data_IF_125237247609
#
_entry.id   IF_125237247609
#
_cell.length_a   1.000
_cell.length_b   1.000
_cell.length_c   1.000
_cell.angle_alpha   90.00
_cell.angle_beta   90.00
_cell.angle_gamma   90.00
#
_symmetry.space_group_name_H-M   'P 1'
#
loop_
_entity.id
_entity.type
_entity.pdbx_description
1 polymer ?
2 non-polymer ?
3 non-polymer ?
4 water ?
#
# COMPACT_ATOMS: atom_id res chain seq x y z
N UNK A 7 -6.01 -9.50 -26.86
CA UNK A 7 -5.13 -8.73 -26.00
C UNK A 7 -5.72 -7.34 -25.70
N UNK A 8 -7.05 -7.27 -25.70
CA UNK A 8 -7.74 -6.01 -25.44
C UNK A 8 -7.70 -5.66 -23.95
N UNK A 9 -7.70 -4.37 -23.67
CA UNK A 9 -7.67 -3.86 -22.29
C UNK A 9 -9.07 -3.45 -21.89
N UNK A 10 -9.55 -3.99 -20.77
CA UNK A 10 -10.92 -3.80 -20.31
C UNK A 10 -10.94 -2.99 -19.02
N UNK A 11 -12.09 -2.33 -18.78
CA UNK A 11 -12.32 -1.59 -17.55
C UNK A 11 -13.11 -2.47 -16.59
N UNK A 12 -12.53 -2.72 -15.41
CA UNK A 12 -13.17 -3.51 -14.38
C UNK A 12 -14.25 -2.74 -13.62
N UNK A 13 -14.33 -1.41 -13.78
CA UNK A 13 -15.22 -0.57 -12.99
C UNK A 13 -16.32 0.00 -13.87
N UNK A 14 -17.57 -0.16 -13.42
CA UNK A 14 -18.70 0.35 -14.19
C UNK A 14 -18.77 1.87 -14.14
N UNK A 15 -18.28 2.47 -13.06
CA UNK A 15 -18.53 3.89 -12.82
C UNK A 15 -17.40 4.49 -12.01
N UNK A 16 -17.13 5.78 -12.17
CA UNK A 16 -16.19 6.47 -11.26
C UNK A 16 -16.63 6.40 -9.81
N UNK A 17 -17.93 6.23 -9.55
CA UNK A 17 -18.49 6.43 -8.24
C UNK A 17 -18.76 5.12 -7.51
N UNK A 18 -18.14 4.03 -7.96
CA UNK A 18 -18.24 2.74 -7.29
C UNK A 18 -16.86 2.13 -7.28
N UNK A 19 -16.36 1.78 -6.09
CA UNK A 19 -15.12 1.06 -5.94
C UNK A 19 -15.35 -0.43 -5.70
N UNK A 20 -14.28 -1.13 -5.37
CA UNK A 20 -14.32 -2.56 -5.14
C UNK A 20 -13.51 -2.90 -3.90
N UNK A 21 -14.09 -3.71 -3.00
CA UNK A 21 -13.38 -4.08 -1.78
C UNK A 21 -12.22 -5.00 -2.15
N UNK A 22 -11.02 -4.65 -1.69
CA UNK A 22 -9.79 -5.25 -2.22
C UNK A 22 -9.73 -6.73 -1.90
N UNK A 23 -9.96 -7.10 -0.64
CA UNK A 23 -9.80 -8.50 -0.25
C UNK A 23 -10.80 -9.41 -0.94
N UNK A 24 -11.91 -8.87 -1.44
CA UNK A 24 -12.93 -9.65 -2.13
C UNK A 24 -12.60 -9.89 -3.60
N UNK A 25 -11.59 -9.21 -4.16
CA UNK A 25 -11.33 -9.30 -5.59
C UNK A 25 -9.92 -9.70 -5.95
N UNK A 26 -8.97 -9.69 -5.01
CA UNK A 26 -7.59 -9.97 -5.40
C UNK A 26 -7.42 -11.45 -5.71
N UNK A 27 -6.60 -11.72 -6.74
CA UNK A 27 -6.18 -13.07 -7.05
C UNK A 27 -4.72 -13.34 -6.71
N UNK A 28 -3.93 -12.31 -6.45
CA UNK A 28 -2.53 -12.51 -6.13
C UNK A 28 -2.38 -12.91 -4.66
N UNK A 29 -1.90 -14.12 -4.35
CA UNK A 29 -1.79 -14.52 -2.93
C UNK A 29 -0.75 -13.73 -2.15
N UNK A 30 0.09 -12.93 -2.80
CA UNK A 30 1.08 -12.14 -2.10
C UNK A 30 0.59 -10.73 -1.80
N UNK A 31 -0.69 -10.46 -2.05
CA UNK A 31 -1.39 -9.30 -1.52
C UNK A 31 -2.26 -9.77 -0.37
N UNK A 32 -2.16 -9.11 0.78
CA UNK A 32 -3.00 -9.39 1.94
C UNK A 32 -3.71 -8.09 2.30
N UNK A 33 -5.04 -8.10 2.35
CA UNK A 33 -5.79 -6.87 2.58
C UNK A 33 -6.83 -7.07 3.68
N UNK A 34 -6.99 -6.03 4.53
CA UNK A 34 -7.94 -6.07 5.63
C UNK A 34 -9.35 -5.72 5.20
N UNK A 35 -10.26 -5.76 6.17
CA UNK A 35 -11.68 -5.62 5.86
C UNK A 35 -12.01 -4.20 5.41
N UNK A 36 -12.96 -4.10 4.46
CA UNK A 36 -13.54 -2.88 3.94
C UNK A 36 -12.63 -2.04 3.03
N UNK A 37 -11.30 -2.23 3.08
CA UNK A 37 -10.43 -1.43 2.22
C UNK A 37 -10.80 -1.63 0.76
N UNK A 38 -10.87 -0.52 0.01
CA UNK A 38 -11.37 -0.56 -1.35
C UNK A 38 -10.43 0.18 -2.30
N UNK A 39 -10.57 -0.14 -3.58
CA UNK A 39 -9.85 0.51 -4.66
C UNK A 39 -10.89 1.12 -5.59
N UNK A 40 -10.70 2.38 -5.94
CA UNK A 40 -11.59 3.12 -6.86
C UNK A 40 -10.81 3.36 -8.15
N UNK A 41 -10.88 2.40 -9.07
CA UNK A 41 -9.96 2.39 -10.20
C UNK A 41 -10.51 2.68 -11.58
N UNK A 42 -11.67 3.34 -11.69
CA UNK A 42 -12.31 3.57 -12.98
C UNK A 42 -11.39 4.24 -13.99
N UNK A 43 -10.63 5.24 -13.57
CA UNK A 43 -9.86 6.04 -14.53
C UNK A 43 -8.61 5.33 -15.05
N UNK A 44 -8.28 4.17 -14.48
CA UNK A 44 -7.16 3.36 -14.97
C UNK A 44 -7.55 1.94 -15.35
N UNK A 45 -8.82 1.58 -15.21
CA UNK A 45 -9.35 0.34 -15.80
C UNK A 45 -9.07 -0.97 -15.10
N UNK A 46 -7.82 -1.20 -14.72
CA UNK A 46 -7.41 -2.52 -14.22
C UNK A 46 -7.88 -2.76 -12.79
N UNK A 47 -7.94 -4.04 -12.42
CA UNK A 47 -8.27 -4.41 -11.06
C UNK A 47 -7.12 -4.05 -10.12
N UNK A 48 -7.36 -4.22 -8.82
CA UNK A 48 -6.34 -3.84 -7.85
C UNK A 48 -5.08 -4.69 -7.98
N UNK A 49 -5.21 -5.95 -8.40
CA UNK A 49 -4.05 -6.82 -8.56
C UNK A 49 -2.94 -6.12 -9.34
N UNK A 50 -3.30 -5.40 -10.40
CA UNK A 50 -2.28 -4.75 -11.22
C UNK A 50 -1.74 -3.47 -10.61
N UNK A 51 -2.26 -3.04 -9.45
CA UNK A 51 -1.63 -1.94 -8.73
C UNK A 51 -0.30 -2.39 -8.12
N UNK A 52 -0.17 -3.69 -7.83
CA UNK A 52 1.03 -4.26 -7.23
C UNK A 52 1.96 -4.66 -8.36
N UNK A 53 2.80 -3.71 -8.81
CA UNK A 53 3.58 -3.92 -10.02
C UNK A 53 4.73 -4.88 -9.76
N UNK A 54 4.85 -5.88 -10.64
CA UNK A 54 5.94 -6.85 -10.61
C UNK A 54 5.86 -7.81 -9.42
N UNK A 55 4.69 -7.94 -8.80
CA UNK A 55 4.51 -8.86 -7.68
C UNK A 55 4.27 -10.27 -8.21
N UNK A 56 5.27 -11.15 -8.09
CA UNK A 56 5.10 -12.53 -8.57
C UNK A 56 4.01 -13.24 -7.77
N UNK A 57 3.03 -13.87 -8.41
CA UNK A 57 1.96 -14.54 -7.67
C UNK A 57 2.28 -15.97 -7.27
N UNK A 58 3.39 -16.51 -7.73
CA UNK A 58 3.65 -17.94 -7.63
C UNK A 58 4.87 -18.25 -6.76
N UNK A 59 5.31 -17.30 -5.95
CA UNK A 59 6.49 -17.48 -5.10
C UNK A 59 6.15 -17.08 -3.67
N UNK A 60 6.74 -17.78 -2.72
CA UNK A 60 6.55 -17.52 -1.30
C UNK A 60 7.74 -16.82 -0.66
N UNK A 61 8.77 -16.49 -1.43
CA UNK A 61 9.99 -15.90 -0.90
C UNK A 61 10.26 -14.52 -1.48
N UNK A 62 9.21 -13.80 -1.86
CA UNK A 62 9.36 -12.44 -2.37
C UNK A 62 8.62 -11.51 -1.42
N UNK A 63 8.94 -10.22 -1.54
CA UNK A 63 8.25 -9.19 -0.75
C UNK A 63 6.75 -9.22 -1.04
N UNK A 64 5.96 -9.09 0.03
CA UNK A 64 4.50 -9.07 -0.08
C UNK A 64 3.97 -7.65 0.05
N UNK A 65 2.74 -7.44 -0.42
CA UNK A 65 2.01 -6.20 -0.23
C UNK A 65 0.92 -6.43 0.81
N UNK A 66 1.01 -5.72 1.94
CA UNK A 66 0.10 -5.90 3.06
C UNK A 66 -0.66 -4.59 3.26
N UNK A 67 -2.00 -4.68 3.26
CA UNK A 67 -2.86 -3.52 3.41
C UNK A 67 -3.76 -3.72 4.62
N UNK A 68 -3.84 -2.72 5.48
CA UNK A 68 -4.71 -2.81 6.64
C UNK A 68 -6.19 -2.68 6.33
N UNK A 69 -6.99 -2.40 7.35
CA UNK A 69 -8.44 -2.27 7.25
C UNK A 69 -8.83 -0.80 7.13
N UNK A 70 -10.03 -0.56 6.57
CA UNK A 70 -10.58 0.78 6.41
C UNK A 70 -9.65 1.71 5.63
N UNK A 71 -9.01 1.20 4.57
CA UNK A 71 -8.20 2.03 3.69
C UNK A 71 -8.97 2.39 2.42
N UNK A 72 -8.61 3.52 1.83
CA UNK A 72 -9.21 4.03 0.59
C UNK A 72 -8.08 4.22 -0.42
N UNK A 73 -8.10 3.48 -1.52
CA UNK A 73 -7.02 3.57 -2.51
C UNK A 73 -7.57 4.20 -3.80
N UNK A 74 -6.95 5.31 -4.23
CA UNK A 74 -7.41 6.03 -5.40
C UNK A 74 -6.90 5.47 -6.72
N UNK A 75 -7.52 5.94 -7.81
CA UNK A 75 -7.34 5.35 -9.13
C UNK A 75 -5.88 5.43 -9.58
N UNK A 76 -5.37 4.32 -10.09
CA UNK A 76 -4.02 4.29 -10.62
C UNK A 76 -2.91 4.38 -9.61
N UNK A 77 -3.21 4.31 -8.31
CA UNK A 77 -2.16 4.19 -7.31
C UNK A 77 -1.35 2.92 -7.60
N UNK A 78 -0.07 2.96 -7.29
CA UNK A 78 0.73 1.75 -7.53
C UNK A 78 1.69 1.51 -6.39
N UNK A 79 2.03 0.23 -6.23
CA UNK A 79 2.95 -0.25 -5.19
C UNK A 79 4.01 -1.03 -5.94
N UNK A 80 5.23 -0.49 -5.97
CA UNK A 80 6.29 -1.09 -6.77
C UNK A 80 6.91 -2.23 -5.97
N UNK A 81 6.78 -3.46 -6.49
CA UNK A 81 7.25 -4.66 -5.82
C UNK A 81 8.48 -5.18 -6.57
N UNK A 82 8.91 -6.40 -6.19
CA UNK A 82 10.06 -7.07 -6.79
C UNK A 82 11.38 -6.38 -6.49
N UNK A 83 11.46 -5.61 -5.40
CA UNK A 83 12.76 -5.15 -4.91
C UNK A 83 13.46 -4.24 -5.89
N UNK A 84 14.67 -4.63 -6.32
CA UNK A 84 15.40 -3.86 -7.32
C UNK A 84 15.14 -4.34 -8.74
N UNK A 85 14.21 -5.26 -8.94
CA UNK A 85 13.82 -5.76 -10.26
C UNK A 85 15.00 -6.33 -11.04
N UNK A 86 16.05 -6.76 -10.33
CA UNK A 86 17.20 -7.37 -10.98
C UNK A 86 18.26 -6.42 -11.45
N UNK A 87 18.22 -5.16 -11.00
CA UNK A 87 19.20 -4.14 -11.36
C UNK A 87 19.94 -3.68 -10.11
N UNK A 88 21.28 -3.74 -10.14
CA UNK A 88 22.08 -3.20 -9.06
C UNK A 88 22.85 -1.98 -9.56
N UNK A 89 22.49 -0.79 -9.07
CA UNK A 89 23.22 0.40 -9.50
C UNK A 89 24.62 0.44 -8.94
N UNK A 90 24.94 -0.37 -7.94
CA UNK A 90 26.27 -0.42 -7.37
C UNK A 90 27.17 -1.42 -8.08
N UNK A 91 26.63 -2.17 -9.03
CA UNK A 91 27.43 -2.97 -9.94
C UNK A 91 27.79 -2.10 -11.14
N UNK A 92 28.77 -2.55 -11.94
CA UNK A 92 29.31 -1.69 -13.00
C UNK A 92 28.21 -1.33 -14.00
N UNK A 93 27.37 -2.30 -14.36
CA UNK A 93 26.19 -2.05 -15.16
C UNK A 93 24.92 -2.29 -14.36
N UNK A 94 23.88 -1.49 -14.64
CA UNK A 94 22.57 -1.74 -14.08
C UNK A 94 21.75 -2.70 -14.92
N UNK A 95 22.28 -3.13 -16.07
CA UNK A 95 21.52 -3.95 -17.00
C UNK A 95 21.37 -5.37 -16.46
N UNK A 96 20.17 -5.96 -16.54
CA UNK A 96 19.92 -7.27 -15.90
C UNK A 96 20.35 -8.44 -16.79
N UNK A 97 21.67 -8.56 -16.97
CA UNK A 97 22.22 -9.61 -17.85
C UNK A 97 21.67 -10.99 -17.50
N UNK A 98 21.52 -11.27 -16.20
CA UNK A 98 21.12 -12.59 -15.74
C UNK A 98 19.73 -12.96 -16.26
N UNK A 99 18.88 -11.97 -16.52
CA UNK A 99 17.53 -12.22 -16.99
C UNK A 99 17.43 -12.26 -18.51
N UNK A 100 18.50 -12.02 -19.25
CA UNK A 100 18.43 -12.03 -20.71
C UNK A 100 19.24 -13.21 -21.23
N UNK A 101 18.74 -14.41 -20.94
CA UNK A 101 19.51 -15.64 -21.17
C UNK A 101 19.46 -16.12 -22.61
N UNK A 102 18.85 -15.37 -23.53
CA UNK A 102 18.97 -15.72 -24.94
C UNK A 102 20.29 -15.25 -25.54
N UNK A 103 21.15 -14.61 -24.74
CA UNK A 103 22.45 -14.11 -25.20
C UNK A 103 23.53 -14.98 -24.57
N UNK A 104 24.16 -15.85 -25.38
CA UNK A 104 25.35 -16.62 -25.05
C UNK A 104 26.38 -15.77 -24.32
N UNK A 105 26.57 -14.52 -24.73
CA UNK A 105 27.58 -13.69 -24.07
C UNK A 105 27.25 -13.39 -22.62
N UNK A 106 25.99 -13.57 -22.22
CA UNK A 106 25.56 -13.28 -20.86
C UNK A 106 25.55 -14.52 -19.97
N UNK A 107 26.04 -15.65 -20.48
CA UNK A 107 25.83 -16.93 -19.79
C UNK A 107 26.47 -16.96 -18.41
N UNK A 108 27.59 -16.27 -18.21
CA UNK A 108 28.26 -16.28 -16.92
C UNK A 108 27.87 -15.07 -16.06
N UNK A 109 26.78 -14.39 -16.42
CA UNK A 109 26.27 -13.32 -15.59
C UNK A 109 25.79 -13.84 -14.24
N UNK A 110 25.69 -12.91 -13.29
CA UNK A 110 25.31 -13.18 -11.91
C UNK A 110 24.01 -12.42 -11.61
N UNK A 111 23.11 -13.07 -10.88
CA UNK A 111 21.80 -12.53 -10.55
C UNK A 111 21.95 -11.35 -9.59
N UNK A 112 21.46 -10.18 -10.02
CA UNK A 112 21.55 -8.95 -9.23
C UNK A 112 20.32 -8.74 -8.34
N UNK A 113 19.32 -9.62 -8.41
CA UNK A 113 18.07 -9.40 -7.70
C UNK A 113 18.28 -9.35 -6.19
N UNK A 114 17.63 -8.37 -5.56
CA UNK A 114 17.57 -8.23 -4.12
C UNK A 114 16.16 -7.85 -3.70
N UNK A 115 15.66 -8.51 -2.65
CA UNK A 115 14.40 -8.09 -2.03
C UNK A 115 14.58 -6.76 -1.30
N UNK A 116 13.47 -6.06 -1.07
CA UNK A 116 13.47 -4.80 -0.33
C UNK A 116 12.75 -4.88 1.01
N UNK A 117 12.13 -6.01 1.33
CA UNK A 117 11.20 -6.09 2.44
C UNK A 117 9.77 -5.84 1.99
N UNK A 118 8.83 -6.27 2.83
CA UNK A 118 7.41 -6.11 2.50
C UNK A 118 7.02 -4.63 2.41
N UNK A 119 6.04 -4.35 1.56
CA UNK A 119 5.35 -3.06 1.56
C UNK A 119 4.15 -3.17 2.49
N UNK A 120 4.08 -2.29 3.49
CA UNK A 120 3.07 -2.43 4.53
C UNK A 120 2.29 -1.13 4.62
N UNK A 121 0.98 -1.21 4.39
CA UNK A 121 0.07 -0.07 4.49
C UNK A 121 -0.75 -0.29 5.75
N UNK A 122 -0.75 0.69 6.65
CA UNK A 122 -1.46 0.51 7.90
C UNK A 122 -2.96 0.60 7.72
N UNK A 123 -3.66 0.71 8.85
CA UNK A 123 -5.10 0.88 8.87
C UNK A 123 -5.49 2.34 8.73
N UNK A 124 -6.70 2.58 8.20
CA UNK A 124 -7.22 3.94 8.02
C UNK A 124 -6.25 4.82 7.23
N UNK A 125 -5.73 4.28 6.13
CA UNK A 125 -4.85 5.03 5.24
C UNK A 125 -5.61 5.42 3.98
N UNK A 126 -5.56 6.70 3.64
CA UNK A 126 -6.20 7.27 2.46
C UNK A 126 -5.10 7.55 1.44
N UNK A 127 -5.14 6.87 0.29
CA UNK A 127 -4.14 7.02 -0.77
C UNK A 127 -4.78 7.72 -1.97
N UNK A 128 -4.24 8.87 -2.36
CA UNK A 128 -4.80 9.60 -3.48
C UNK A 128 -4.43 8.99 -4.83
N UNK A 129 -5.16 9.45 -5.85
CA UNK A 129 -4.99 8.91 -7.18
C UNK A 129 -3.54 9.04 -7.66
N UNK A 130 -3.07 7.96 -8.29
CA UNK A 130 -1.74 7.87 -8.92
C UNK A 130 -0.58 8.16 -7.96
N UNK A 131 -0.80 8.03 -6.65
CA UNK A 131 0.34 7.89 -5.75
C UNK A 131 1.14 6.65 -6.14
N UNK A 132 2.46 6.69 -5.90
CA UNK A 132 3.33 5.57 -6.23
C UNK A 132 4.23 5.29 -5.03
N UNK A 133 4.13 4.08 -4.48
CA UNK A 133 4.87 3.67 -3.29
C UNK A 133 6.07 2.84 -3.72
N UNK A 134 7.26 3.23 -3.28
CA UNK A 134 8.49 2.54 -3.67
C UNK A 134 8.63 1.23 -2.90
N UNK A 135 9.56 0.36 -3.31
CA UNK A 135 9.69 -0.94 -2.63
C UNK A 135 10.10 -0.82 -1.17
N UNK A 136 9.57 -1.73 -0.35
CA UNK A 136 9.97 -1.88 1.04
C UNK A 136 9.43 -0.84 1.99
N UNK A 137 8.52 0.03 1.54
CA UNK A 137 8.05 1.15 2.33
C UNK A 137 6.98 0.73 3.34
N UNK A 138 7.04 1.31 4.53
CA UNK A 138 6.02 1.14 5.57
C UNK A 138 5.26 2.46 5.74
N UNK A 139 3.93 2.39 5.74
CA UNK A 139 3.09 3.56 5.91
C UNK A 139 2.24 3.37 7.18
N UNK A 140 2.38 4.28 8.15
CA UNK A 140 1.74 4.09 9.43
C UNK A 140 0.22 4.23 9.38
N UNK A 141 -0.43 3.71 10.44
CA UNK A 141 -1.87 3.89 10.60
C UNK A 141 -2.26 5.35 10.48
N UNK A 142 -3.39 5.61 9.82
CA UNK A 142 -3.96 6.94 9.73
C UNK A 142 -3.30 7.89 8.75
N UNK A 143 -2.28 7.46 8.02
CA UNK A 143 -1.61 8.37 7.09
C UNK A 143 -2.51 8.77 5.92
N UNK A 144 -2.19 9.90 5.31
CA UNK A 144 -2.79 10.34 4.05
C UNK A 144 -1.65 10.49 3.04
N UNK A 145 -1.75 9.78 1.92
CA UNK A 145 -0.77 9.86 0.85
C UNK A 145 -1.38 10.71 -0.26
N UNK A 146 -0.82 11.90 -0.51
CA UNK A 146 -1.44 12.80 -1.47
C UNK A 146 -1.43 12.24 -2.88
N UNK A 147 -2.39 12.71 -3.69
CA UNK A 147 -2.41 12.37 -5.12
C UNK A 147 -1.03 12.59 -5.72
N UNK A 148 -0.59 11.63 -6.53
CA UNK A 148 0.68 11.65 -7.26
C UNK A 148 1.90 11.70 -6.35
N UNK A 149 1.76 11.43 -5.05
CA UNK A 149 2.93 11.43 -4.19
C UNK A 149 3.85 10.28 -4.59
N UNK A 150 5.15 10.53 -4.59
CA UNK A 150 6.15 9.50 -4.87
C UNK A 150 6.82 9.19 -3.53
N UNK A 151 6.42 8.08 -2.91
CA UNK A 151 6.76 7.80 -1.51
C UNK A 151 8.05 7.00 -1.49
N UNK A 152 9.15 7.67 -1.09
CA UNK A 152 10.50 7.12 -1.09
C UNK A 152 10.98 6.71 0.30
N UNK A 153 10.25 7.09 1.34
CA UNK A 153 10.63 6.82 2.72
C UNK A 153 9.38 6.42 3.50
N UNK A 154 9.59 5.70 4.61
CA UNK A 154 8.47 5.34 5.47
C UNK A 154 7.70 6.57 5.94
N UNK A 155 6.40 6.38 6.16
CA UNK A 155 5.48 7.47 6.52
C UNK A 155 4.99 7.24 7.95
N UNK A 156 5.09 8.28 8.79
CA UNK A 156 4.69 8.20 10.18
C UNK A 156 3.17 8.07 10.31
N UNK A 157 2.70 7.48 11.40
CA UNK A 157 1.24 7.40 11.61
C UNK A 157 0.63 8.80 11.58
N UNK A 158 -0.51 8.90 10.93
CA UNK A 158 -1.33 10.11 10.84
C UNK A 158 -0.62 11.25 10.12
N UNK A 159 0.49 10.97 9.43
CA UNK A 159 1.14 12.01 8.62
C UNK A 159 0.41 12.19 7.30
N UNK A 160 0.28 13.44 6.87
CA UNK A 160 -0.15 13.77 5.52
C UNK A 160 1.11 14.10 4.72
N UNK A 161 1.38 13.33 3.66
CA UNK A 161 2.57 13.57 2.85
C UNK A 161 2.15 13.86 1.42
N UNK A 162 2.97 14.62 0.70
CA UNK A 162 2.69 14.93 -0.68
C UNK A 162 3.98 15.33 -1.38
N UNK A 163 3.95 15.27 -2.70
CA UNK A 163 5.08 15.70 -3.51
C UNK A 163 5.82 14.53 -4.13
N UNK A 164 6.74 14.88 -5.03
CA UNK A 164 7.65 13.92 -5.66
C UNK A 164 9.04 14.51 -5.57
N UNK A 165 9.87 14.09 -4.61
CA UNK A 165 9.60 13.03 -3.62
C UNK A 165 8.64 13.48 -2.52
N UNK A 166 7.93 12.54 -1.92
CA UNK A 166 6.97 12.93 -0.91
C UNK A 166 7.65 13.47 0.34
N UNK A 167 7.04 14.51 0.91
CA UNK A 167 7.51 15.14 2.13
C UNK A 167 6.33 15.33 3.08
N UNK A 168 6.62 15.36 4.38
CA UNK A 168 5.59 15.64 5.37
C UNK A 168 5.02 17.04 5.15
N UNK A 169 3.68 17.13 5.07
CA UNK A 169 3.02 18.43 5.04
C UNK A 169 2.61 18.84 6.44
N UNK A 170 1.85 17.97 7.11
CA UNK A 170 1.48 18.14 8.51
C UNK A 170 0.93 16.78 8.95
N UNK A 171 0.71 16.66 10.24
CA UNK A 171 -0.02 15.49 10.75
C UNK A 171 -1.48 15.87 10.97
N UNK A 172 -2.33 14.84 11.00
CA UNK A 172 -3.77 15.06 11.06
C UNK A 172 -4.20 15.60 12.40
N UNK A 173 -3.47 15.23 13.45
CA UNK A 173 -3.82 15.53 14.84
C UNK A 173 -2.54 15.84 15.60
N UNK A 174 -2.70 16.31 16.84
CA UNK A 174 -1.54 16.56 17.68
C UNK A 174 -0.88 15.25 18.10
N UNK A 175 0.35 15.36 18.59
CA UNK A 175 1.07 14.17 19.02
C UNK A 175 0.31 13.43 20.13
N UNK A 176 -0.26 14.16 21.09
CA UNK A 176 -0.98 13.48 22.15
C UNK A 176 -2.24 12.81 21.64
N UNK A 177 -2.94 13.45 20.69
CA UNK A 177 -4.12 12.85 20.08
C UNK A 177 -3.76 11.59 19.31
N UNK A 178 -2.65 11.65 18.58
CA UNK A 178 -2.19 10.48 17.85
C UNK A 178 -1.89 9.33 18.81
N UNK A 179 -1.23 9.65 19.92
CA UNK A 179 -0.90 8.61 20.91
C UNK A 179 -2.16 7.93 21.42
N UNK A 180 -3.22 8.71 21.66
CA UNK A 180 -4.49 8.14 22.09
C UNK A 180 -5.03 7.19 21.04
N UNK A 181 -5.04 7.63 19.78
CA UNK A 181 -5.58 6.79 18.72
C UNK A 181 -4.78 5.52 18.56
N UNK A 182 -3.45 5.60 18.68
CA UNK A 182 -2.63 4.40 18.55
C UNK A 182 -2.81 3.45 19.72
N UNK A 183 -3.25 3.95 20.89
CA UNK A 183 -3.56 3.05 22.00
C UNK A 183 -4.88 2.31 21.77
N UNK A 184 -5.91 3.00 21.28
CA UNK A 184 -7.25 2.39 21.30
C UNK A 184 -7.55 1.55 20.07
N UNK A 185 -6.88 1.79 18.94
CA UNK A 185 -6.95 0.96 17.74
C UNK A 185 -8.40 0.60 17.37
N UNK A 186 -9.18 1.62 16.98
CA UNK A 186 -10.60 1.38 16.77
C UNK A 186 -10.84 0.41 15.63
N UNK A 187 -9.88 0.31 14.69
CA UNK A 187 -10.00 -0.65 13.59
C UNK A 187 -10.00 -2.10 14.06
N UNK A 188 -9.67 -2.37 15.32
CA UNK A 188 -9.73 -3.71 15.86
C UNK A 188 -11.06 -4.03 16.51
N UNK A 189 -11.94 -3.05 16.69
CA UNK A 189 -13.18 -3.29 17.41
C UNK A 189 -14.12 -4.17 16.59
N UNK A 190 -14.89 -5.01 17.28
CA UNK A 190 -15.88 -5.80 16.58
C UNK A 190 -17.00 -4.90 16.08
N UNK A 191 -17.83 -5.44 15.19
CA UNK A 191 -18.78 -4.58 14.48
C UNK A 191 -19.85 -4.02 15.40
N UNK A 192 -20.20 -4.74 16.47
CA UNK A 192 -21.18 -4.20 17.42
C UNK A 192 -20.64 -2.96 18.11
N UNK A 193 -19.39 -3.01 18.59
CA UNK A 193 -18.78 -1.86 19.24
C UNK A 193 -18.56 -0.74 18.23
N UNK A 194 -18.09 -1.10 17.03
CA UNK A 194 -17.88 -0.09 16.00
C UNK A 194 -19.17 0.66 15.68
N UNK A 195 -20.28 -0.10 15.54
CA UNK A 195 -21.56 0.54 15.23
C UNK A 195 -21.93 1.56 16.29
N UNK A 196 -21.69 1.23 17.57
CA UNK A 196 -22.02 2.15 18.65
C UNK A 196 -21.17 3.41 18.59
N UNK A 197 -19.90 3.28 18.16
CA UNK A 197 -18.99 4.40 18.10
C UNK A 197 -19.14 5.23 16.83
N UNK A 198 -19.93 4.75 15.87
CA UNK A 198 -19.94 5.33 14.53
C UNK A 198 -20.16 6.85 14.51
N UNK A 199 -21.09 7.45 15.27
CA UNK A 199 -21.21 8.90 15.23
C UNK A 199 -19.98 9.62 15.74
N UNK A 200 -19.28 9.04 16.71
CA UNK A 200 -18.04 9.65 17.20
C UNK A 200 -16.92 9.50 16.17
N UNK A 201 -16.79 8.32 15.57
CA UNK A 201 -15.79 8.12 14.53
C UNK A 201 -15.98 9.08 13.37
N UNK A 202 -17.22 9.45 13.07
CA UNK A 202 -17.54 10.47 12.07
C UNK A 202 -17.57 11.86 12.69
N UNK A 203 -16.50 12.18 13.42
CA UNK A 203 -16.27 13.48 14.04
C UNK A 203 -14.79 13.61 14.36
N UNK A 204 -14.40 14.79 14.84
CA UNK A 204 -13.03 14.92 15.29
C UNK A 204 -12.84 14.72 16.77
N UNK A 205 -13.84 14.17 17.47
CA UNK A 205 -13.83 14.20 18.93
C UNK A 205 -13.08 12.98 19.48
N UNK A 206 -11.75 13.06 19.41
CA UNK A 206 -10.89 11.99 19.90
C UNK A 206 -11.05 11.80 21.41
N UNK A 207 -11.21 12.90 22.16
CA UNK A 207 -11.36 12.77 23.61
C UNK A 207 -12.62 11.98 23.96
N UNK A 208 -13.70 12.20 23.19
CA UNK A 208 -14.94 11.46 23.41
C UNK A 208 -14.77 9.99 23.03
N UNK A 209 -14.07 9.71 21.93
CA UNK A 209 -13.80 8.32 21.57
C UNK A 209 -12.99 7.62 22.65
N UNK A 210 -12.04 8.34 23.26
CA UNK A 210 -11.26 7.77 24.35
C UNK A 210 -12.17 7.39 25.52
N UNK A 211 -13.11 8.29 25.85
CA UNK A 211 -14.06 7.98 26.91
C UNK A 211 -14.89 6.75 26.55
N UNK A 212 -15.36 6.69 25.30
CA UNK A 212 -16.08 5.52 24.82
C UNK A 212 -15.26 4.25 24.98
N UNK A 213 -14.00 4.29 24.53
CA UNK A 213 -13.12 3.13 24.62
C UNK A 213 -12.96 2.66 26.06
N UNK A 214 -12.79 3.60 26.99
CA UNK A 214 -12.60 3.21 28.39
C UNK A 214 -13.83 2.56 28.98
N UNK A 215 -15.01 2.81 28.41
CA UNK A 215 -16.25 2.26 28.93
C UNK A 215 -16.70 1.01 28.18
N UNK A 216 -15.90 0.52 27.24
CA UNK A 216 -16.22 -0.71 26.54
C UNK A 216 -16.22 -1.86 27.54
X LIG B 1 -5.11 14.32 -0.01
X LIG B 1 -5.67 13.70 -1.29
X LIG B 1 -4.78 14.09 -2.38
X LIG B 1 -5.67 12.19 -1.14
X LIG B 1 -7.10 14.17 -1.55
X LIG B 1 -7.35 14.96 -2.82
X LIG B 1 -7.03 14.18 -3.95
X LIG B 1 -8.83 15.35 -2.90
X LIG C 1 12.41 21.62 -2.69
X LIG C 1 12.95 22.76 -3.53
X LIG C 1 11.55 22.17 -1.58
X LIG C 1 13.55 20.83 -2.11
X LIG C 1 11.57 20.71 -3.57
X LIG D 1 12.04 -10.28 -11.50
X LIG D 1 13.50 -10.00 -11.20
X LIG D 1 11.41 -10.97 -10.32
X LIG D 1 11.32 -8.98 -11.78
X LIG D 1 11.93 -11.17 -12.72
X LIG E 1 13.63 -9.12 -20.16
X LIG E 1 14.69 -8.26 -19.50
X LIG E 1 13.98 -10.57 -19.97
X LIG E 1 13.56 -8.80 -21.63
X LIG E 1 12.30 -8.86 -19.49
X LIG F 1 12.84 -7.50 -15.64
X LIG F 1 12.93 -6.28 -14.75
X LIG F 1 13.87 -8.52 -15.19
X LIG F 1 11.45 -8.09 -15.56
X LIG F 1 13.11 -7.11 -17.07
#
# INVERSE_FOLDING_TARGET
MAHHHHHHMKNFFESPFKGKIIKDHIQNPNIIAGKYSYYSGYYHGHSFDDCARYLLPDRNDVDKLIIGSYCSVGTGASFIMAGNQGHRYDWISSFPFFYMNEVEAFENSIDAFKNAGDTIIGNDVWIGGEAMIMPGIKIGDGAVIGSRALVTKDVEPYAIVGGNPAKLIKKRFSENQIAILLEIKWWEWNEEVLADAMPILCSGNIDLLYKFYKNI
MPD C1 C2 O2 CM C3 C4 O4 C5
PO4 P O1 O2 O3 O4
PO4 P O1 O2 O3 O4
PO4 P O1 O2 O3 O4
PO4 P O1 O2 O3 O4
#
